data_IF_048446860012
#
_entry.id   IF_048446860012
#
_cell.length_a   1.000
_cell.length_b   1.000
_cell.length_c   1.000
_cell.angle_alpha   90.00
_cell.angle_beta   90.00
_cell.angle_gamma   90.00
#
_symmetry.space_group_name_H-M   'P 1'
#
loop_
_entity.id
_entity.type
_entity.pdbx_description
1 polymer ?
#
# COMPACT_ATOMS: atom_id res chain seq x y z
N UNK A 1 -11.52 -7.72 5.76
CA UNK A 1 -10.52 -9.14 5.43
C UNK A 1 -10.30 -10.23 6.99
N UNK A 2 -10.18 -11.16 7.16
CA UNK A 2 -9.98 -11.79 8.11
C UNK A 2 -8.27 -11.82 7.98
N UNK A 3 -7.66 -11.55 9.28
CA UNK A 3 -6.18 -11.40 8.84
C UNK A 3 -5.83 -13.15 9.17
N UNK A 4 -4.49 -13.51 8.74
CA UNK A 4 -3.94 -14.55 8.98
C UNK A 4 -2.38 -14.55 9.02
N UNK A 5 -1.98 -15.51 9.25
CA UNK A 5 -0.12 -15.54 9.07
C UNK A 5 0.07 -15.41 7.76
N UNK A 6 -0.85 -15.77 6.67
CA UNK A 6 0.11 -15.15 5.20
C UNK A 6 0.27 -13.90 5.11
N UNK A 7 -1.21 -13.43 5.54
CA UNK A 7 -1.23 -11.87 5.70
C UNK A 7 -0.22 -11.09 6.60
N UNK A 8 0.53 -11.74 7.81
CA UNK A 8 1.55 -10.84 8.49
C UNK A 8 2.69 -10.96 7.33
N UNK A 9 3.10 -12.26 6.92
CA UNK A 9 4.31 -12.59 5.86
C UNK A 9 4.56 -11.32 4.86
N UNK A 10 2.85 -11.19 4.14
CA UNK A 10 3.14 -10.27 3.41
C UNK A 10 3.53 -9.25 3.36
N UNK A 11 2.72 -8.49 4.89
CA UNK A 11 3.21 -7.13 5.35
C UNK A 11 4.69 -7.19 5.19
N UNK A 12 5.34 -8.43 5.73
CA UNK A 12 6.51 -8.19 7.01
C UNK A 12 7.25 -8.02 5.64
N UNK A 13 7.29 -8.55 4.67
CA UNK A 13 7.96 -9.26 3.30
C UNK A 13 7.74 -7.91 2.38
N UNK A 14 6.48 -7.56 2.12
CA UNK A 14 6.42 -5.90 1.80
C UNK A 14 7.10 -4.70 1.97
N UNK A 15 7.41 -4.50 3.09
CA UNK A 15 8.14 -3.56 3.95
C UNK A 15 9.71 -3.71 3.83
N UNK A 16 10.30 -5.22 4.24
CA UNK A 16 11.60 -5.64 3.95
C UNK A 16 11.70 -4.95 2.79
N UNK A 17 11.26 -5.70 1.63
CA UNK A 17 11.98 -5.19 0.33
C UNK A 17 12.15 -3.66 0.27
N UNK A 18 11.45 -3.06 0.55
CA UNK A 18 11.53 -1.58 0.46
C UNK A 18 12.60 -0.91 1.66
N UNK A 19 13.15 -1.37 2.35
CA UNK A 19 13.70 -1.30 3.77
C UNK A 19 13.59 -0.53 4.83
N UNK A 20 12.18 -0.47 5.04
CA UNK A 20 11.21 -0.13 5.67
C UNK A 20 10.90 -1.14 7.27
N UNK A 21 11.34 -0.85 8.24
CA UNK A 21 11.33 -1.72 9.85
C UNK A 21 9.88 -1.82 10.16
N UNK A 22 9.15 -2.46 10.22
CA UNK A 22 8.37 -3.12 11.14
C UNK A 22 8.07 -2.04 12.44
N UNK A 23 6.93 -1.62 12.80
CA UNK A 23 6.73 -0.83 14.21
C UNK A 23 7.00 -1.70 15.40
N UNK A 24 7.58 -1.58 16.12
CA UNK A 24 8.18 -2.41 17.69
C UNK A 24 6.94 -3.61 17.94
N UNK A 25 5.84 -3.24 18.17
CA UNK A 25 4.78 -3.75 18.39
C UNK A 25 3.94 -5.10 17.16
N UNK A 26 4.12 -4.68 16.14
CA UNK A 26 4.25 -5.85 15.31
C UNK A 26 5.16 -6.69 14.91
N UNK A 27 6.29 -6.21 14.91
CA UNK A 27 7.42 -7.28 15.26
C UNK A 27 7.10 -8.00 16.13
N UNK A 28 7.30 -7.91 17.18
CA UNK A 28 6.72 -8.87 18.31
C UNK A 28 5.43 -9.16 18.35
N UNK A 29 4.45 -9.16 17.84
CA UNK A 29 3.70 -9.78 17.18
C UNK A 29 3.96 -10.78 16.34
N UNK A 30 4.60 -10.61 15.43
CA UNK A 30 5.05 -11.50 14.28
C UNK A 30 5.61 -12.03 14.96
N UNK A 31 6.66 -12.15 15.79
CA UNK A 31 7.82 -13.01 16.21
C UNK A 31 6.91 -13.82 17.17
N UNK A 32 6.29 -13.60 18.13
CA UNK A 32 5.58 -14.82 18.52
C UNK A 32 4.34 -15.70 17.63
N UNK A 33 4.03 -15.11 16.83
CA UNK A 33 3.23 -15.85 16.02
C UNK A 33 4.55 -17.04 15.53
N UNK A 34 5.43 -16.79 14.75
CA UNK A 34 6.04 -17.86 14.31
C UNK A 34 6.67 -18.16 15.42
N UNK A 35 6.95 -18.40 16.53
CA UNK A 35 7.37 -19.34 18.23
C UNK A 35 5.74 -20.14 18.05
N UNK A 36 4.75 -19.80 18.00
CA UNK A 36 3.28 -20.38 17.88
C UNK A 36 3.24 -21.56 16.60
N UNK A 37 3.59 -21.15 15.31
CA UNK A 37 3.97 -22.06 14.50
C UNK A 37 4.65 -22.89 14.75
N UNK A 38 5.84 -22.69 15.29
CA UNK A 38 6.94 -23.76 15.61
C UNK A 38 6.76 -24.74 16.40
N UNK A 39 5.72 -23.88 17.58
CA UNK A 39 5.82 -25.21 18.28
C UNK A 39 4.57 -25.78 17.90
N UNK A 40 3.48 -25.23 17.02
CA UNK A 40 2.44 -26.36 16.89
C UNK A 40 2.93 -27.42 15.55
N UNK A 41 4.01 -26.84 15.06
CA UNK A 41 4.49 -28.11 14.05
C UNK A 41 5.64 -29.08 14.72
N UNK A 42 6.15 -28.76 16.20
CA UNK A 42 7.26 -29.40 16.50
C UNK A 42 7.20 -30.70 16.89
N UNK A 43 8.28 -31.64 16.33
CA UNK A 43 7.65 -33.24 16.01
C UNK A 43 8.10 -34.22 17.19
N UNK A 44 7.93 -33.48 18.45
CA UNK A 44 8.46 -34.20 20.15
C UNK A 44 8.19 -35.88 20.00
N UNK A 45 7.15 -36.25 19.17
CA UNK A 45 7.16 -37.80 18.97
C UNK A 45 8.37 -38.07 18.14
N UNK A 46 8.79 -37.46 17.23
CA UNK A 46 9.94 -38.01 16.65
C UNK A 46 11.15 -37.92 17.62
N UNK A 47 11.09 -37.32 18.12
CA UNK A 47 12.04 -36.89 19.67
C UNK A 47 12.08 -37.74 20.19
N UNK A 48 11.12 -38.15 20.90
CA UNK A 48 11.25 -39.51 21.90
C UNK A 48 10.73 -40.40 21.17
N UNK A 49 10.44 -40.97 20.02
CA UNK A 49 10.94 -42.26 19.14
C UNK A 49 12.02 -42.55 18.69
N UNK A 50 12.93 -41.39 18.22
CA UNK A 50 14.44 -41.40 18.42
C UNK A 50 14.86 -41.73 19.65
N UNK A 51 14.59 -41.55 20.76
CA UNK A 51 15.40 -41.52 22.00
C UNK A 51 14.78 -42.91 22.87
N UNK A 52 13.99 -43.07 21.82
CA UNK A 52 13.07 -44.98 22.50
C UNK A 52 14.20 -45.64 21.65
N UNK A 53 14.32 -45.57 20.99
CA UNK A 53 15.28 -46.15 19.28
C UNK A 53 17.03 -46.54 19.86
N UNK A 54 17.28 -45.60 20.54
CA UNK A 54 18.88 -45.66 20.69
C UNK A 54 18.94 -46.90 21.92
N UNK A 55 17.68 -47.21 23.09
CA UNK A 55 18.02 -48.85 23.51
C UNK A 55 17.27 -49.86 23.11
N UNK A 56 17.45 -51.21 23.17
CA UNK A 56 16.67 -51.75 23.27
C UNK A 56 14.99 -52.20 24.27
N UNK A 57 14.49 -52.70 23.03
CA UNK A 57 12.88 -52.47 23.97
C UNK A 57 13.15 -54.03 24.45
N UNK A 58 12.64 -54.16 25.58
CA UNK A 58 12.55 -55.08 26.62
C UNK A 58 11.19 -55.09 27.30
N UNK A 59 10.55 -56.64 27.86
CA UNK A 59 9.39 -56.48 28.67
C UNK A 59 9.51 -55.50 29.86
N UNK A 60 10.07 -55.25 29.88
CA UNK A 60 10.90 -54.72 31.65
C UNK A 60 10.45 -52.82 31.25
N UNK A 61 10.47 -52.17 30.20
CA UNK A 61 10.79 -51.21 29.73
C UNK A 61 9.50 -50.67 28.61
N UNK A 62 8.88 -51.70 27.71
CA UNK A 62 7.96 -51.70 27.08
C UNK A 62 6.82 -50.50 27.92
N UNK A 63 6.06 -50.62 28.82
CA UNK A 63 5.18 -50.18 29.63
C UNK A 63 5.59 -48.59 30.27
N UNK A 64 6.73 -48.55 30.14
CA UNK A 64 7.08 -46.86 29.65
C UNK A 64 7.55 -46.55 28.82
N UNK A 65 7.90 -47.10 27.62
CA UNK A 65 7.74 -46.71 26.08
C UNK A 65 7.16 -46.01 25.87
N UNK A 66 5.94 -47.06 25.95
CA UNK A 66 4.16 -46.55 25.40
C UNK A 66 3.52 -45.41 26.01
N UNK A 67 4.10 -45.22 27.58
CA UNK A 67 3.63 -44.19 28.35
C UNK A 67 4.03 -42.31 27.90
N UNK A 68 5.73 -42.59 27.71
CA UNK A 68 6.09 -41.99 27.18
C UNK A 68 5.52 -41.21 25.66
N UNK A 69 5.50 -42.30 24.75
CA UNK A 69 5.58 -42.33 23.46
C UNK A 69 3.63 -41.51 23.42
N UNK A 70 2.53 -41.86 24.58
CA UNK A 70 1.41 -41.65 24.83
C UNK A 70 1.30 -39.92 25.33
N UNK A 71 2.01 -39.77 26.00
CA UNK A 71 2.66 -38.22 26.63
C UNK A 71 3.01 -37.34 25.26
N UNK A 72 4.39 -37.90 24.60
CA UNK A 72 4.44 -36.82 23.57
C UNK A 72 3.46 -36.30 22.34
N UNK A 73 2.64 -37.30 22.37
CA UNK A 73 1.29 -37.57 21.24
C UNK A 73 0.27 -36.69 22.00
N UNK A 74 -0.34 -36.70 23.06
CA UNK A 74 -0.80 -35.30 23.98
C UNK A 74 -0.34 -34.42 23.89
N UNK A 75 0.92 -34.10 23.84
CA UNK A 75 1.43 -33.26 24.16
C UNK A 75 1.59 -32.11 22.66
N UNK A 76 1.99 -32.90 21.84
CA UNK A 76 1.50 -32.59 20.37
C UNK A 76 0.11 -31.84 20.15
N UNK A 77 -0.65 -32.36 20.32
CA UNK A 77 -1.71 -32.59 20.20
C UNK A 77 -2.49 -31.10 21.14
N UNK A 78 -2.22 -30.48 22.08
CA UNK A 78 -2.49 -29.68 23.20
C UNK A 78 -1.63 -28.83 22.95
N UNK A 79 -0.64 -29.06 22.07
CA UNK A 79 0.19 -27.52 21.63
C UNK A 79 -0.09 -26.69 20.49
N UNK A 80 -0.52 -27.71 19.54
CA UNK A 80 -1.26 -27.15 18.29
C UNK A 80 -2.53 -26.65 18.66
N UNK A 81 -3.34 -27.30 19.32
CA UNK A 81 -4.44 -26.39 20.35
C UNK A 81 -4.56 -25.37 20.53
N UNK A 82 -3.42 -25.37 21.61
CA UNK A 82 -2.90 -24.30 22.78
C UNK A 82 -2.40 -22.83 21.55
N UNK A 83 -1.76 -23.55 20.57
CA UNK A 83 -1.29 -22.42 18.91
C UNK A 83 -2.46 -21.88 18.81
N UNK A 84 -3.17 -22.77 18.16
CA UNK A 84 -4.63 -22.07 17.38
C UNK A 84 -5.45 -21.16 18.34
N UNK A 85 -5.47 -21.22 19.56
CA UNK A 85 -6.10 -20.49 20.36
C UNK A 85 -5.19 -19.17 20.87
N UNK A 86 -4.14 -18.82 21.09
CA UNK A 86 -3.35 -17.73 21.23
C UNK A 86 -3.34 -17.07 19.64
N UNK A 87 -3.21 -17.80 18.26
CA UNK A 87 -2.89 -17.04 17.39
C UNK A 87 -3.96 -15.87 16.53
N UNK A 88 -5.11 -15.97 17.16
CA UNK A 88 -6.24 -14.87 16.86
C UNK A 88 -6.31 -13.79 17.48
N UNK A 89 -6.05 -13.38 18.84
CA UNK A 89 -5.24 -12.29 19.75
C UNK A 89 -4.08 -11.80 18.88
N UNK A 90 -2.79 -12.70 18.43
CA UNK A 90 -1.77 -12.22 18.54
C UNK A 90 -1.59 -11.25 16.64
N UNK A 91 -2.51 -12.08 15.86
CA UNK A 91 -2.84 -11.51 14.60
C UNK A 91 -3.71 -9.88 14.76
N UNK A 92 -4.79 -10.47 15.93
CA UNK A 92 -5.48 -8.69 16.31
C UNK A 92 -4.30 -7.94 16.43
N UNK A 93 -3.76 -8.27 17.42
CA UNK A 93 -2.40 -7.28 18.01
C UNK A 93 -1.71 -6.57 17.03
N UNK A 94 -1.04 -7.53 16.05
CA UNK A 94 -0.37 -7.35 14.72
C UNK A 94 -1.10 -6.11 14.30
N UNK A 95 -2.34 -6.43 13.60
CA UNK A 95 -3.25 -5.86 12.78
C UNK A 95 -3.13 -4.27 13.27
N UNK A 96 -4.26 -4.42 14.51
CA UNK A 96 -3.81 -3.06 15.67
C UNK A 96 -2.91 -2.15 15.42
N UNK A 97 -1.60 -2.84 15.47
CA UNK A 97 -0.24 -2.11 15.70
C UNK A 97 0.24 -1.86 14.64
N UNK A 98 -0.23 -1.90 13.00
CA UNK A 98 -0.10 -1.84 11.93
C UNK A 98 -1.23 -0.57 11.72
N UNK A 99 -1.82 -0.68 11.95
CA UNK A 99 -3.32 0.30 11.39
C UNK A 99 -2.96 1.62 12.58
N UNK A 100 -2.34 1.35 13.75
CA UNK A 100 -1.90 2.37 14.43
C UNK A 100 -0.79 3.68 14.08
N UNK A 101 -0.04 2.62 13.25
CA UNK A 101 1.20 3.34 12.29
C UNK A 101 1.27 3.73 11.22
N UNK A 102 0.01 3.48 10.41
CA UNK A 102 -0.04 3.27 8.41
C UNK A 102 0.56 4.29 8.22
N UNK A 103 0.16 5.49 8.75
CA UNK A 103 0.65 7.15 8.24
C UNK A 103 2.48 7.44 8.59
N UNK A 104 2.70 7.25 9.65
CA UNK A 104 4.19 6.53 9.97
C UNK A 104 5.02 6.07 9.04
N UNK A 105 4.53 5.24 8.71
CA UNK A 105 5.09 4.23 7.54
C UNK A 105 5.38 4.36 6.05
N UNK A 106 3.51 5.08 6.09
CA UNK A 106 3.91 6.17 4.66
C UNK A 106 5.01 7.00 4.47
N UNK A 107 4.84 7.84 5.73
CA UNK A 107 5.77 8.79 5.70
C UNK A 107 7.31 8.17 5.74
N UNK A 108 7.74 6.83 6.24
CA UNK A 108 8.98 6.57 6.16
C UNK A 108 9.33 6.10 4.65
N UNK A 109 8.35 5.70 3.71
CA UNK A 109 8.55 5.23 2.64
C UNK A 109 8.58 6.71 1.51
N UNK A 110 8.45 7.64 1.73
CA UNK A 110 8.18 9.16 1.16
C UNK A 110 9.59 8.91 0.28
N UNK A 111 10.87 9.17 1.22
CA UNK A 111 12.04 9.23 0.51
C UNK A 111 12.75 8.65 -0.50
N UNK A 112 12.16 7.23 -0.67
CA UNK A 112 12.42 6.55 -1.84
C UNK A 112 11.26 6.28 -2.56
N UNK A 113 10.22 6.74 -2.36
CA UNK A 113 9.23 7.26 -3.43
C UNK A 113 9.52 8.32 -3.96
N UNK A 114 9.89 9.72 -3.55
CA UNK A 114 10.81 10.94 -4.21
C UNK A 114 11.68 10.45 -5.29
N UNK A 115 12.48 9.70 -4.55
CA UNK A 115 13.70 9.45 -5.73
C UNK A 115 12.85 8.66 -6.99
N UNK A 116 12.36 7.70 -6.81
CA UNK A 116 11.37 7.26 -7.91
C UNK A 116 10.58 8.28 -9.00
N UNK A 117 9.87 9.08 -8.25
CA UNK A 117 8.73 10.21 -8.99
C UNK A 117 10.16 11.18 -9.32
N UNK A 118 11.76 11.61 -9.22
CA UNK A 118 12.68 12.78 -10.12
C UNK A 118 13.16 11.44 -10.95
N UNK A 119 12.83 10.59 -10.97
CA UNK A 119 13.02 10.35 -12.69
C UNK A 119 12.11 9.67 -12.90
N UNK A 120 10.76 9.84 -12.99
CA UNK A 120 9.36 9.72 -13.53
C UNK A 120 9.27 10.74 -13.81
N UNK A 121 9.80 12.12 -13.11
CA UNK A 121 9.36 13.45 -13.71
C UNK A 121 10.46 14.27 -14.88
N UNK A 122 11.49 13.42 -14.64
CA UNK A 122 12.84 13.70 -16.02
C UNK A 122 12.12 12.89 -17.02
N UNK A 123 12.20 11.76 -16.89
CA UNK A 123 11.30 11.16 -17.80
C UNK A 123 10.19 11.12 -18.95
N UNK A 124 9.10 11.94 -18.24
CA UNK A 124 7.86 12.99 -18.33
C UNK A 124 8.12 13.59 -19.43
N UNK A 125 9.22 14.68 -18.92
CA UNK A 125 9.67 15.41 -19.82
C UNK A 125 10.66 15.42 -21.05
N UNK A 126 11.32 14.32 -21.54
CA UNK A 126 11.90 13.98 -22.33
C UNK A 126 11.53 12.61 -23.21
N UNK A 127 10.77 11.26 -22.57
CA UNK A 127 10.03 10.61 -23.28
C UNK A 127 8.78 10.02 -23.31
N UNK A 128 8.71 9.83 -24.26
CA UNK A 128 6.83 9.77 -25.05
C UNK A 128 6.80 8.39 -24.24
N UNK A 129 5.68 8.60 -23.30
CA UNK A 129 5.30 7.06 -23.05
C UNK A 129 5.10 6.00 -23.67
N UNK A 130 5.26 4.65 -23.23
CA UNK A 130 4.79 3.40 -24.52
C UNK A 130 5.72 3.99 -25.80
N UNK A 131 6.55 4.06 -25.80
CA UNK A 131 7.45 4.60 -27.32
C UNK A 131 8.73 3.85 -26.76
N UNK A 132 9.09 2.90 -27.67
CA UNK A 132 10.71 2.32 -27.17
C UNK A 132 11.88 2.96 -27.77
N UNK A 133 12.41 3.27 -26.65
CA UNK A 133 13.88 4.26 -26.80
C UNK A 133 15.10 2.97 -27.55
N UNK A 134 15.43 3.62 -28.58
CA UNK A 134 16.35 3.08 -29.41
C UNK A 134 17.81 3.85 -30.07
N UNK A 135 19.03 2.71 -29.73
CA UNK A 135 20.53 3.68 -29.93
C UNK A 135 20.04 4.78 -30.54
N UNK A 136 19.42 5.39 -31.61
CA UNK A 136 19.49 6.45 -32.60
C UNK A 136 18.83 7.60 -31.60
N UNK A 137 18.06 7.35 -30.47
CA UNK A 137 17.74 8.44 -29.71
C UNK A 137 18.79 9.32 -29.19
N UNK A 138 20.19 8.66 -28.76
CA UNK A 138 21.30 9.38 -27.82
C UNK A 138 20.98 8.51 -26.80
N UNK A 139 22.67 8.51 -26.45
CA UNK A 139 23.06 8.08 -24.69
C UNK A 139 22.33 8.75 -23.73
N UNK A 140 21.88 9.70 -23.29
CA UNK A 140 21.05 10.71 -22.27
C UNK A 140 19.57 9.65 -22.53
N UNK A 141 19.19 10.19 -23.65
CA UNK A 141 17.78 8.91 -24.01
C UNK A 141 17.26 7.55 -23.25
N UNK A 142 18.79 6.98 -23.69
CA UNK A 142 18.87 5.03 -23.25
C UNK A 142 19.23 5.27 -21.92
N UNK A 143 19.76 6.33 -21.43
CA UNK A 143 20.47 6.54 -19.64
C UNK A 143 18.89 6.59 -19.31
N UNK A 144 18.00 7.58 -19.07
CA UNK A 144 16.82 7.60 -18.40
C UNK A 144 15.88 6.87 -19.06
N UNK A 145 15.77 5.96 -19.97
CA UNK A 145 15.24 5.00 -20.00
C UNK A 145 15.38 3.69 -18.83
N UNK A 146 17.00 3.22 -19.37
CA UNK A 146 17.49 2.38 -17.93
C UNK A 146 17.05 2.91 -16.47
N UNK A 147 16.87 3.86 -16.48
CA UNK A 147 16.56 4.43 -14.92
C UNK A 147 15.22 4.40 -14.64
N UNK A 148 14.38 4.85 -15.52
CA UNK A 148 12.83 4.95 -15.59
C UNK A 148 12.25 3.03 -15.50
N UNK A 149 13.02 2.40 -15.98
CA UNK A 149 12.79 0.74 -15.59
C UNK A 149 13.40 0.09 -14.29
N UNK A 150 14.20 0.86 -13.77
CA UNK A 150 14.77 0.59 -12.24
C UNK A 150 13.96 1.57 -11.78
N UNK A 151 13.66 2.31 -11.86
CA UNK A 151 12.26 3.24 -11.19
C UNK A 151 11.30 2.60 -10.78
N UNK A 152 10.66 1.98 -12.17
CA UNK A 152 9.40 1.18 -11.85
C UNK A 152 8.74 -0.02 -11.06
N UNK A 153 10.36 -1.09 -11.03
CA UNK A 153 10.70 -1.94 -10.31
C UNK A 153 10.33 -1.60 -8.78
N UNK A 154 11.28 -0.48 -8.06
CA UNK A 154 11.34 0.25 -7.24
C UNK A 154 9.89 1.00 -6.20
N UNK A 155 9.29 1.40 -7.42
CA UNK A 155 7.84 2.15 -7.26
C UNK A 155 6.76 1.27 -7.06
N UNK A 156 7.35 -0.31 -7.87
CA UNK A 156 6.01 -1.53 -7.56
C UNK A 156 6.05 -2.07 -6.18
N UNK A 157 7.67 -2.13 -5.92
CA UNK A 157 7.80 -2.70 -4.61
C UNK A 157 7.19 -1.74 -3.30
N UNK A 158 7.03 -0.04 -3.54
CA UNK A 158 6.42 0.88 -2.51
C UNK A 158 4.76 0.98 -2.42
N UNK A 159 4.44 0.72 -4.02
CA UNK A 159 3.02 0.50 -4.09
C UNK A 159 2.32 -0.71 -3.19
N UNK A 160 3.15 -2.08 -3.48
CA UNK A 160 3.43 -3.25 -2.58
C UNK A 160 2.92 -3.00 -1.34
N UNK A 161 4.11 -2.54 -0.73
CA UNK A 161 4.24 -1.83 0.46
C UNK A 161 3.46 -1.26 1.24
N UNK A 162 2.83 0.12 0.31
CA UNK A 162 1.95 0.83 0.66
C UNK A 162 0.35 0.29 0.67
N UNK A 163 0.36 -0.32 0.10
CA UNK A 163 -0.83 -1.44 0.01
C UNK A 163 -1.47 -2.26 0.80
N UNK A 164 -0.46 -3.06 0.85
CA UNK A 164 -0.34 -4.13 2.16
C UNK A 164 -0.94 -3.20 3.26
N UNK A 165 0.13 -2.63 4.06
CA UNK A 165 -0.24 -1.80 5.02
C UNK A 165 -1.46 -1.23 5.02
N UNK A 166 -2.06 -0.63 4.05
CA UNK A 166 -3.62 0.33 4.28
C UNK A 166 -4.25 -0.89 4.20
N UNK A 167 -4.25 -1.69 3.45
CA UNK A 167 -5.09 -3.08 3.61
C UNK A 167 -5.20 -3.42 4.77
N UNK A 168 -4.33 -3.67 5.35
CA UNK A 168 -4.07 -4.08 6.72
C UNK A 168 -5.46 -3.47 7.70
N UNK A 169 -5.11 -1.88 7.11
CA UNK A 169 -5.97 -1.03 8.28
C UNK A 169 -7.00 -1.04 7.85
N UNK A 170 -7.58 -1.50 7.02
CA UNK A 170 -9.23 -1.24 6.19
C UNK A 170 -9.73 -0.31 5.62
N UNK A 171 -8.32 0.30 4.85
CA UNK A 171 -7.75 0.90 3.46
C UNK A 171 -7.78 0.41 2.39
N UNK A 172 -8.77 0.07 1.90
CA UNK A 172 -7.85 -0.95 0.31
C UNK A 172 -7.94 0.57 -1.18
N UNK A 173 -8.28 1.41 -0.68
CA UNK A 173 -8.61 2.49 -2.13
C UNK A 173 -6.72 2.78 -2.52
N UNK A 174 -6.79 2.12 -3.98
CA UNK A 174 -5.97 2.51 -4.92
C UNK A 174 -6.38 3.70 -5.10
N UNK A 175 -6.60 4.73 -5.19
CA UNK A 175 -6.61 6.38 -5.49
C UNK A 175 -5.32 6.86 -6.25
N UNK A 176 -5.76 7.54 -6.97
CA UNK A 176 -4.61 8.53 -7.29
C UNK A 176 -4.03 9.63 -6.97
N UNK A 177 -5.03 9.95 -5.46
CA UNK A 177 -4.99 10.99 -4.77
C UNK A 177 -3.75 10.28 -3.89
N UNK A 178 -3.26 9.33 -3.35
CA UNK A 178 -2.39 8.78 -2.65
C UNK A 178 -0.66 9.06 -3.56
N UNK A 179 -0.95 9.68 -5.03
CA UNK A 179 0.31 10.02 -5.51
C UNK A 179 0.41 10.94 -6.10
N UNK A 180 -0.61 12.03 -5.91
CA UNK A 180 -0.34 13.42 -6.97
C UNK A 180 -0.77 14.57 -5.56
N UNK A 181 0.30 15.08 -5.29
CA UNK A 181 0.90 16.48 -4.85
C UNK A 181 -0.95 16.90 -4.80
N UNK A 182 -1.48 17.35 -5.89
CA UNK A 182 -2.54 18.02 -6.19
C UNK A 182 -3.28 17.76 -7.38
N UNK A 183 -4.71 18.40 -7.28
CA UNK A 183 -5.46 18.53 -8.19
C UNK A 183 -6.39 19.69 -8.60
N UNK A 184 -6.88 20.40 -9.25
CA UNK A 184 -6.99 21.69 -9.05
C UNK A 184 -9.08 21.21 -9.59
N UNK A 185 -9.55 20.14 -9.73
CA UNK A 185 -10.72 20.37 -9.78
C UNK A 185 -11.02 18.54 -9.95
N UNK A 186 -12.30 18.57 -10.05
CA UNK A 186 -12.66 16.71 -10.37
C UNK A 186 -12.64 16.37 -11.61
N UNK A 187 -12.71 17.22 -12.73
CA UNK A 187 -12.26 16.90 -14.20
C UNK A 187 -10.40 16.23 -14.35
N UNK A 188 -9.41 17.30 -13.49
CA UNK A 188 -8.30 16.90 -13.48
C UNK A 188 -8.61 15.25 -12.71
N UNK A 189 -9.09 14.85 -11.46
CA UNK A 189 -9.07 14.01 -10.83
C UNK A 189 -9.04 12.97 -11.67
N UNK A 190 -10.40 13.45 -11.81
CA UNK A 190 -10.61 12.01 -13.37
C UNK A 190 -9.74 11.42 -14.28
N UNK A 191 -8.99 12.79 -15.19
CA UNK A 191 -7.72 12.22 -15.85
C UNK A 191 -6.92 11.90 -15.30
N UNK A 192 -6.40 12.47 -14.39
CA UNK A 192 -5.25 11.88 -13.80
C UNK A 192 -5.69 10.12 -13.04
N UNK A 193 -6.72 9.78 -12.58
CA UNK A 193 -7.29 8.04 -12.52
C UNK A 193 -7.32 7.38 -13.81
N UNK A 194 -7.84 8.42 -14.85
CA UNK A 194 -7.61 7.47 -15.94
C UNK A 194 -5.81 6.99 -16.46
N UNK A 195 -5.09 8.21 -16.15
CA UNK A 195 -3.57 8.08 -16.55
C UNK A 195 -3.20 7.02 -15.29
N UNK A 196 -3.33 7.29 -14.47
CA UNK A 196 -2.86 6.62 -13.12
C UNK A 196 -2.83 4.84 -13.29
N UNK A 197 -4.18 4.13 -14.24
CA UNK A 197 -4.39 3.26 -14.65
C UNK A 197 -2.78 2.41 -15.60
N UNK A 198 -2.40 3.83 -16.45
CA UNK A 198 -1.16 3.30 -17.30
C UNK A 198 -0.09 3.85 -17.21
N UNK A 199 0.23 4.00 -15.45
CA UNK A 199 1.32 4.65 -14.75
C UNK A 199 1.89 5.73 -14.45
N UNK A 200 2.58 5.74 -13.55
CA UNK A 200 3.39 7.03 -13.16
C UNK A 200 3.85 7.73 -13.82
N UNK A 201 4.71 7.74 -15.22
CA UNK A 201 4.79 7.99 -16.34
C UNK A 201 4.30 8.78 -17.66
N UNK A 202 2.92 8.49 -17.46
CA UNK A 202 1.71 9.31 -18.11
C UNK A 202 1.43 10.49 -17.26
N UNK A 203 1.14 10.34 -15.79
CA UNK A 203 1.14 11.47 -14.98
C UNK A 203 1.91 12.44 -14.96
N UNK A 204 3.38 12.50 -15.02
CA UNK A 204 4.56 13.30 -14.82
C UNK A 204 4.30 13.49 -16.40
N UNK A 205 3.95 12.99 -17.50
CA UNK A 205 4.23 13.10 -18.60
C UNK A 205 2.72 14.60 -18.96
N UNK A 206 1.87 14.73 -18.29
CA UNK A 206 0.21 15.13 -18.56
C UNK A 206 0.67 16.87 -17.19
N UNK A 207 1.99 16.36 -16.67
CA UNK A 207 2.21 17.91 -15.60
C UNK A 207 1.73 17.58 -14.21
N UNK A 208 1.39 16.04 -13.74
CA UNK A 208 1.27 16.20 -12.37
C UNK A 208 2.28 15.99 -11.41
N UNK A 209 2.68 16.54 -10.67
CA UNK A 209 3.68 16.15 -9.70
C UNK A 209 3.07 15.51 -8.49
N UNK A 210 3.92 14.35 -9.01
CA UNK A 210 3.74 12.81 -8.20
C UNK A 210 4.23 13.39 -6.62
N UNK A 211 3.44 12.76 -5.48
CA UNK A 211 3.87 12.81 -3.95
C UNK A 211 3.20 11.15 -3.41
N UNK A 212 4.02 11.03 -2.62
CA UNK A 212 3.25 10.05 -1.63
C UNK A 212 2.50 10.30 -0.07
N UNK A 213 1.39 10.39 -0.56
CA UNK A 213 0.24 11.00 0.18
C UNK A 213 0.10 9.92 1.65
N UNK A 214 0.00 10.33 2.80
CA UNK A 214 -0.95 9.76 4.41
C UNK A 214 -2.43 9.49 3.86
N UNK A 215 -2.91 9.11 4.77
CA UNK A 215 -4.48 9.26 4.46
C UNK A 215 -5.25 10.34 4.26
N UNK A 216 -4.33 11.26 5.54
CA UNK A 216 -5.31 12.54 5.29
C UNK A 216 -4.76 13.56 4.29
N UNK A 217 -3.32 13.84 3.76
CA UNK A 217 -3.38 14.33 2.97
C UNK A 217 -3.96 13.77 1.25
N UNK A 218 -4.16 12.40 0.83
CA UNK A 218 -4.77 11.96 0.03
C UNK A 218 -6.34 12.29 0.24
N UNK A 219 -7.25 12.29 1.05
CA UNK A 219 -8.42 12.86 1.42
C UNK A 219 -8.36 14.34 1.07
N UNK A 220 -7.40 14.85 1.55
CA UNK A 220 -7.15 16.63 1.50
C UNK A 220 -7.08 17.09 -0.37
N UNK A 221 -6.61 16.27 -0.77
CA UNK A 221 -6.21 15.81 -2.44
C UNK A 221 -7.87 15.83 -3.22
N UNK A 222 -8.55 14.97 -2.73
CA UNK A 222 -9.96 14.56 -2.94
C UNK A 222 -11.13 15.86 -2.84
N UNK A 223 -11.05 16.52 -1.51
CA UNK A 223 -11.66 17.68 -1.07
C UNK A 223 -11.42 18.51 -1.65
N UNK A 224 -9.99 18.94 -2.26
CA UNK A 224 -9.45 20.28 -2.77
C UNK A 224 -10.26 20.22 -4.13
N UNK A 225 -9.85 18.76 -4.61
CA UNK A 225 -10.85 18.87 -6.13
C UNK A 225 -12.39 19.34 -6.29
N UNK A 226 -13.02 18.48 -5.25
CA UNK A 226 -14.34 19.09 -5.24
C UNK A 226 -14.30 20.31 -4.89
N UNK A 227 -13.90 21.02 -3.86
CA UNK A 227 -13.67 22.34 -3.65
C UNK A 227 -13.37 22.97 -4.54
N UNK A 228 -12.84 23.05 -5.63
CA UNK A 228 -11.95 23.61 -6.69
C UNK A 228 -13.07 23.48 -8.07
N UNK A 229 -13.96 22.22 -8.45
CA UNK A 229 -14.85 22.65 -8.98
C UNK A 229 -15.96 23.44 -8.23
N UNK A 230 -16.38 23.20 -7.24
CA UNK A 230 -17.88 24.48 -6.67
C UNK A 230 -17.32 25.61 -7.02
N UNK A 231 -16.05 26.01 -6.82
CA UNK A 231 -15.32 27.77 -6.76
C UNK A 231 -15.66 28.07 -8.18
N UNK A 232 -15.28 27.00 -9.27
CA UNK A 232 -15.37 27.59 -10.79
C UNK A 232 -16.82 27.69 -11.28
N UNK A 233 -17.82 26.28 -11.10
CA UNK A 233 -18.94 26.79 -10.84
C UNK A 233 -19.96 28.02 -10.46
N UNK A 234 -19.52 28.45 -9.31
CA UNK A 234 -19.81 29.45 -8.84
C UNK A 234 -19.43 30.83 -9.52
N UNK A 235 -18.37 30.88 -9.58
CA UNK A 235 -17.27 31.70 -10.47
C UNK A 235 -18.18 31.98 -12.15
N UNK A 236 -18.25 31.09 -13.15
CA UNK A 236 -19.39 30.74 -14.06
C UNK A 236 -20.53 31.54 -13.57
N UNK A 237 -21.38 31.09 -12.38
CA UNK A 237 -22.75 31.72 -12.58
C UNK A 237 -22.24 32.79 -12.20
N UNK A 238 -21.52 33.90 -11.56
CA UNK A 238 -21.50 35.19 -10.87
C UNK A 238 -21.11 35.77 -12.14
N UNK A 239 -20.47 35.24 -13.51
CA UNK A 239 -20.18 35.91 -14.48
C UNK A 239 -21.06 35.91 -15.43
N UNK A 240 -21.78 34.82 -15.72
CA UNK A 240 -23.25 34.91 -16.49
C UNK A 240 -24.39 35.61 -16.17
N UNK A 241 -24.60 35.85 -14.81
CA UNK A 241 -25.42 37.03 -13.89
C UNK A 241 -24.67 38.32 -14.44
N UNK A 242 -23.45 38.60 -14.22
CA UNK A 242 -22.75 39.88 -14.22
C UNK A 242 -23.39 40.19 -16.10
N UNK A 243 -22.97 39.60 -17.02
CA UNK A 243 -23.33 39.57 -18.14
C UNK A 243 -24.58 39.53 -18.63
N UNK A 244 -25.40 38.95 -17.96
CA UNK A 244 -26.69 39.19 -18.27
C UNK A 244 -27.24 40.94 -17.52
N UNK A 245 -27.24 41.49 -16.59
CA UNK A 245 -26.60 42.43 -15.99
C UNK A 245 -26.07 43.56 -16.64
N UNK A 246 -25.53 43.35 -18.12
CA UNK A 246 -25.03 44.09 -18.56
C UNK A 246 -25.95 45.35 -19.11
N UNK A 247 -25.27 46.78 -18.13
CA UNK A 247 -25.75 47.92 -18.62
C UNK A 247 -26.10 48.56 -19.89
N UNK A 248 -25.33 47.70 -21.05
CA UNK A 248 -25.79 47.79 -22.24
C UNK A 248 -27.05 46.91 -22.84
N UNK A 249 -27.42 45.92 -22.25
CA UNK A 249 -28.58 45.40 -22.68
C UNK A 249 -30.06 46.20 -21.94
N UNK A 250 -29.68 46.42 -20.58
CA UNK A 250 -30.26 47.16 -20.20
C UNK A 250 -30.89 48.62 -20.35
N UNK A 251 -30.10 48.93 -21.02
CA UNK A 251 -30.08 50.36 -21.99
C UNK A 251 -30.71 50.52 -23.61
N UNK A 252 -30.50 48.95 -24.13
CA UNK A 252 -30.98 48.78 -25.11
C UNK A 252 -32.31 48.18 -24.68
N UNK A 253 -32.35 47.87 -23.73
CA UNK A 253 -34.81 47.65 -23.67
C UNK A 253 -35.22 48.78 -23.30
N UNK A 254 -34.51 49.51 -22.31
CA UNK A 254 -35.09 50.91 -21.84
C UNK A 254 -35.19 51.78 -23.16
N UNK A 255 -34.84 51.70 -24.23
CA UNK A 255 -34.84 52.31 -25.34
C UNK A 255 -36.32 51.91 -26.19
N UNK A 256 -36.43 50.35 -26.14
CA UNK A 256 -37.67 49.66 -26.88
C UNK A 256 -39.08 49.79 -26.71
N UNK A 257 -38.59 49.76 -25.06
CA UNK A 257 -40.15 50.47 -24.05
C UNK A 257 -40.80 51.76 -24.19
N UNK A 258 -39.75 52.31 -24.57
CA UNK A 258 -39.66 54.08 -24.80
C UNK A 258 -40.40 54.88 -25.61
N UNK A 259 -40.88 53.78 -26.73
CA UNK A 259 -41.87 54.19 -28.33
C UNK A 259 -43.22 53.93 -28.12
#
# INVERSE_FOLDING_TARGET
>A
MPISAMSVQFVTRSLADVGIPLPKAAQEAADVLQVLQDEAIRDVVTEVVTNATATPLTVKNASARVQELAIALTARERASEAARAYERPVLDQFRDAIASNVDELIVAMRPLFDQCAEIFHTAGATLEPGRQVNASDGVEAVGIYLALDDAQQRFAAINSARLRITEMAGSADSDVTWYVESVPNIDALMSARSLWKRGPHYLTRAGYRLRLNTRAEAQAVAENAANGTAAALKAQQQARVAAARDPLREAAFAKVLGQ
#
